data_IF_633029756271
#
_entry.id   IF_633029756271
#
_cell.length_a   1.000
_cell.length_b   1.000
_cell.length_c   1.000
_cell.angle_alpha   90.00
_cell.angle_beta   90.00
_cell.angle_gamma   90.00
#
_symmetry.space_group_name_H-M   'P 1'
#
loop_
_entity.id
_entity.type
_entity.pdbx_description
1 polymer ?
#
# COMPACT_ATOMS: atom_id res chain seq x y z
N UNK A 1 38.92 -44.19 26.99
CA UNK A 1 38.77 -42.76 27.77
C UNK A 1 38.29 -41.79 27.50
N UNK A 2 37.14 -41.24 28.05
CA UNK A 2 36.40 -40.00 27.44
C UNK A 2 36.95 -39.04 26.94
N UNK A 3 36.83 -38.25 25.72
CA UNK A 3 36.97 -36.35 26.09
C UNK A 3 35.81 -36.25 24.78
N UNK A 4 34.37 -35.80 25.62
CA UNK A 4 33.31 -35.14 25.15
C UNK A 4 33.72 -33.87 25.19
N UNK A 5 33.79 -33.81 23.40
CA UNK A 5 33.96 -31.94 22.67
C UNK A 5 32.64 -31.45 22.97
N UNK A 6 32.52 -30.21 24.17
CA UNK A 6 31.35 -29.27 24.20
C UNK A 6 32.14 -28.11 23.77
N UNK A 7 32.13 -28.04 22.81
CA UNK A 7 31.37 -26.54 22.21
C UNK A 7 30.47 -25.92 21.40
N UNK A 8 29.13 -25.30 22.12
CA UNK A 8 27.49 -25.35 21.49
C UNK A 8 28.31 -24.06 20.75
N UNK A 9 28.32 -23.66 19.22
CA UNK A 9 28.11 -22.76 18.45
C UNK A 9 26.55 -22.31 18.56
N UNK A 10 26.14 -21.42 19.20
CA UNK A 10 25.25 -20.83 18.98
C UNK A 10 25.44 -19.63 17.97
N UNK A 11 24.84 -19.89 16.70
CA UNK A 11 24.72 -19.32 15.73
C UNK A 11 23.14 -18.23 15.86
N UNK A 12 23.41 -16.99 16.40
CA UNK A 12 22.43 -16.18 17.00
C UNK A 12 22.45 -14.99 15.01
N UNK A 13 21.39 -15.90 14.33
CA UNK A 13 21.77 -15.48 13.02
C UNK A 13 20.41 -14.62 13.14
N UNK A 14 20.64 -13.38 12.95
CA UNK A 14 19.95 -12.54 12.74
C UNK A 14 18.68 -12.84 12.08
N UNK A 15 17.26 -12.52 12.23
CA UNK A 15 16.19 -12.48 11.97
C UNK A 15 15.66 -10.62 11.71
N UNK A 16 16.16 -9.91 10.52
CA UNK A 16 15.48 -8.91 10.13
C UNK A 16 14.38 -8.93 11.17
N UNK A 17 13.79 -7.43 11.59
CA UNK A 17 12.82 -7.06 11.45
C UNK A 17 12.21 -6.60 10.49
N UNK A 18 10.73 -7.29 9.68
CA UNK A 18 9.90 -7.40 8.83
C UNK A 18 8.55 -7.12 9.40
N UNK A 19 8.44 -5.85 9.71
CA UNK A 19 6.82 -5.08 10.31
C UNK A 19 6.47 -4.95 8.81
N UNK A 20 5.36 -5.40 8.89
CA UNK A 20 4.06 -4.96 7.77
C UNK A 20 3.99 -5.83 6.49
N UNK A 21 3.36 -6.89 6.58
CA UNK A 21 2.57 -7.41 5.33
C UNK A 21 1.47 -6.22 5.19
N UNK A 22 1.64 -5.96 4.23
CA UNK A 22 0.48 -4.95 4.13
C UNK A 22 -0.21 -5.39 3.26
N UNK A 23 -1.51 -5.89 4.09
CA UNK A 23 -2.47 -6.27 3.82
C UNK A 23 -3.02 -5.85 2.34
N UNK A 24 -2.80 -5.86 1.42
CA UNK A 24 -3.99 -5.63 0.51
C UNK A 24 -4.73 -7.01 0.27
N UNK A 25 -6.09 -5.77 1.26
CA UNK A 25 -7.22 -6.48 1.21
C UNK A 25 -8.03 -5.49 0.23
N UNK A 26 -8.07 -6.60 -1.21
CA UNK A 26 -9.05 -5.50 -1.88
C UNK A 26 -10.35 -4.93 -1.57
N UNK A 27 -10.32 -3.73 -1.63
CA UNK A 27 -11.66 -3.38 -0.86
C UNK A 27 -11.73 -2.42 0.40
N UNK A 28 -10.47 -2.40 1.26
CA UNK A 28 -10.59 -1.39 2.24
C UNK A 28 -10.03 0.21 1.56
N UNK A 29 -10.51 0.79 2.77
CA UNK A 29 -10.17 2.39 2.85
C UNK A 29 -9.22 2.88 2.68
N UNK A 30 -7.78 3.20 1.93
CA UNK A 30 -6.65 3.38 2.13
C UNK A 30 -6.23 3.96 3.56
N UNK A 31 -5.80 3.20 4.51
CA UNK A 31 -5.40 3.66 5.84
C UNK A 31 -4.64 4.03 6.39
N UNK A 32 -3.29 4.54 5.01
CA UNK A 32 -2.52 5.40 5.16
C UNK A 32 -2.10 6.12 3.37
N UNK A 33 -1.11 6.96 3.85
CA UNK A 33 -0.72 7.89 2.91
C UNK A 33 0.16 6.86 1.53
N UNK A 34 0.71 5.68 2.09
CA UNK A 34 1.80 4.76 1.20
C UNK A 34 0.55 4.13 0.70
N UNK A 35 -0.42 3.42 1.42
CA UNK A 35 -1.97 2.74 0.82
C UNK A 35 -2.63 3.75 -0.66
N UNK A 36 -2.82 5.08 -0.06
CA UNK A 36 -3.10 5.69 -1.51
C UNK A 36 -2.08 6.07 -2.71
N UNK A 37 -1.07 5.93 -2.36
CA UNK A 37 0.08 5.62 -3.45
C UNK A 37 0.09 4.22 -4.05
N UNK A 38 -0.48 3.34 -3.58
CA UNK A 38 -0.29 2.11 -4.16
C UNK A 38 -1.95 2.04 -4.75
N UNK A 39 -2.86 2.36 -4.20
CA UNK A 39 -4.06 2.39 -4.76
C UNK A 39 -3.99 2.87 -6.21
N UNK A 40 -3.50 4.41 -6.44
CA UNK A 40 -3.30 5.14 -7.46
C UNK A 40 -2.85 4.09 -8.38
N UNK A 41 -1.03 3.62 -7.96
CA UNK A 41 -0.06 3.12 -9.14
C UNK A 41 -1.03 1.49 -9.91
N UNK A 42 -2.01 1.27 -9.28
CA UNK A 42 -2.12 -0.36 -9.39
C UNK A 42 -3.42 0.38 -10.43
N UNK A 43 -4.29 1.55 -10.36
CA UNK A 43 -5.39 1.91 -11.05
C UNK A 43 -4.91 2.43 -12.19
N UNK A 44 -3.98 3.14 -12.44
CA UNK A 44 -2.64 3.67 -13.61
C UNK A 44 -2.34 2.49 -14.44
N UNK A 45 -2.96 2.39 -15.43
CA UNK A 45 -2.64 1.33 -15.75
C UNK A 45 -1.41 1.48 -17.17
N UNK A 46 -1.34 2.65 -17.44
CA UNK A 46 -0.36 2.79 -18.53
C UNK A 46 0.48 3.75 -17.95
N UNK A 47 0.53 4.13 -16.66
CA UNK A 47 1.73 5.13 -15.82
C UNK A 47 1.97 5.99 -16.03
N UNK A 48 0.75 7.02 -16.63
CA UNK A 48 0.51 8.16 -17.39
C UNK A 48 0.59 9.29 -16.38
N UNK A 49 -0.17 9.14 -14.58
CA UNK A 49 -0.29 9.26 -14.11
C UNK A 49 -1.46 10.07 -14.02
N UNK A 50 -2.70 9.88 -14.67
CA UNK A 50 -3.76 10.60 -14.55
C UNK A 50 -4.68 8.63 -14.42
N UNK A 51 -6.19 9.08 -13.97
CA UNK A 51 -6.81 7.76 -14.41
C UNK A 51 -7.77 8.06 -15.34
N UNK A 52 -8.21 7.57 -16.45
CA UNK A 52 -9.15 7.92 -17.43
C UNK A 52 -10.34 7.15 -17.11
N UNK A 53 -11.15 7.42 -17.88
CA UNK A 53 -12.86 6.72 -17.20
C UNK A 53 -12.50 5.28 -17.22
N UNK A 54 -11.64 4.62 -18.40
CA UNK A 54 -11.43 3.50 -18.49
C UNK A 54 -10.48 2.28 -16.88
N UNK A 55 -9.39 3.10 -16.38
CA UNK A 55 -9.24 3.05 -15.30
C UNK A 55 -10.05 2.95 -14.16
N UNK A 56 -10.69 4.38 -14.12
CA UNK A 56 -11.88 4.65 -13.15
C UNK A 56 -12.56 3.27 -13.36
N UNK A 57 -12.94 2.82 -14.25
CA UNK A 57 -14.56 1.36 -14.06
C UNK A 57 -13.35 0.50 -13.73
N UNK A 58 -12.43 0.14 -13.91
CA UNK A 58 -11.12 -1.27 -13.26
C UNK A 58 -10.92 -0.70 -12.03
N UNK A 59 -11.13 0.42 -11.46
CA UNK A 59 -10.67 0.57 -10.02
C UNK A 59 -11.52 -0.15 -8.51
N UNK A 60 -10.57 -1.03 -8.38
CA UNK A 60 -10.91 -2.22 -7.50
C UNK A 60 -10.84 -1.58 -5.63
N UNK A 61 -10.30 -0.12 -5.57
CA UNK A 61 -10.10 0.13 -4.10
C UNK A 61 -11.31 1.36 -3.78
N UNK A 62 -11.47 1.81 -2.77
CA UNK A 62 -12.05 2.56 -2.45
C UNK A 62 -12.00 4.56 -3.30
N UNK A 63 -12.73 4.79 -3.86
CA UNK A 63 -12.25 6.25 -4.46
C UNK A 63 -13.16 7.08 -3.80
N UNK A 64 -12.47 8.05 -3.29
CA UNK A 64 -12.70 9.45 -2.41
C UNK A 64 -13.72 10.07 -3.39
N UNK A 65 -14.71 10.45 -2.78
CA UNK A 65 -16.17 10.85 -3.03
C UNK A 65 -16.29 11.70 -3.81
N UNK A 66 -15.39 12.90 -3.86
CA UNK A 66 -14.95 14.11 -4.58
C UNK A 66 -14.42 13.95 -5.71
N UNK A 67 -13.46 13.05 -6.01
CA UNK A 67 -13.58 12.37 -7.36
C UNK A 67 -14.06 11.55 -8.20
N UNK A 68 -15.58 10.77 -7.18
CA UNK A 68 -16.32 10.07 -8.19
C UNK A 68 -17.00 10.75 -9.06
N UNK A 69 -17.12 10.61 -10.40
CA UNK A 69 -17.99 10.66 -11.33
C UNK A 69 -16.92 11.74 -12.29
N UNK A 70 -15.61 12.04 -12.19
CA UNK A 70 -14.83 12.79 -13.14
C UNK A 70 -14.85 11.66 -14.09
N UNK A 71 -14.37 11.98 -15.83
CA UNK A 71 -13.48 11.84 -16.44
C UNK A 71 -12.10 11.59 -16.22
N UNK A 72 -11.27 12.65 -15.68
CA UNK A 72 -9.63 12.15 -15.81
C UNK A 72 -9.64 12.75 -14.04
N UNK A 73 -9.29 11.84 -13.34
CA UNK A 73 -8.26 12.24 -12.06
C UNK A 73 -6.87 12.47 -12.31
N UNK A 74 -6.11 13.44 -12.16
CA UNK A 74 -5.11 13.45 -11.94
C UNK A 74 -4.07 12.51 -10.89
N UNK A 75 -2.99 12.25 -10.76
CA UNK A 75 -2.48 11.81 -8.81
C UNK A 75 -2.41 13.05 -8.53
N UNK A 76 -2.46 13.76 -8.40
CA UNK A 76 -2.34 14.78 -7.41
C UNK A 76 -3.73 15.32 -7.04
N UNK A 77 -4.80 15.00 -7.60
CA UNK A 77 -6.19 15.18 -6.79
C UNK A 77 -6.51 13.84 -6.51
N UNK A 78 -5.89 13.33 -6.81
CA UNK A 78 -6.22 11.64 -5.79
C UNK A 78 -5.71 11.43 -4.63
N UNK A 79 -4.48 11.87 -4.40
CA UNK A 79 -3.37 11.83 -3.07
C UNK A 79 -4.10 12.72 -2.36
N UNK A 80 -4.00 14.19 -2.92
CA UNK A 80 -4.94 15.14 -2.15
C UNK A 80 -6.21 14.44 -1.51
N UNK A 81 -7.61 13.65 -2.43
CA UNK A 81 -8.40 13.83 -1.48
C UNK A 81 -8.09 12.42 -1.00
N UNK A 82 -7.81 11.52 -1.23
CA UNK A 82 -7.38 10.08 -0.19
C UNK A 82 -6.66 10.53 0.70
N UNK A 83 -5.91 11.58 0.98
CA UNK A 83 -5.09 11.92 2.44
C UNK A 83 -6.04 13.15 3.27
N UNK A 84 -7.49 13.28 2.39
CA UNK A 84 -8.59 13.97 3.28
C UNK A 84 -9.61 12.81 3.52
N UNK A 85 -9.49 11.74 2.95
CA UNK A 85 -10.24 10.61 3.72
C UNK A 85 -9.63 9.46 4.93
N UNK A 86 -8.08 10.24 4.91
CA UNK A 86 -7.65 9.63 6.03
C UNK A 86 -7.97 9.40 7.51
N UNK A 87 -8.25 8.26 7.87
CA UNK A 87 -8.16 8.42 9.79
C UNK A 87 -7.10 9.75 10.43
N UNK A 88 -7.47 10.93 11.00
CA UNK A 88 -6.55 11.41 11.69
C UNK A 88 -6.35 10.39 13.00
N UNK A 89 -5.14 10.06 12.94
CA UNK A 89 -4.62 9.25 14.06
C UNK A 89 -4.45 10.52 15.24
N UNK A 90 -5.20 10.65 15.84
CA UNK A 90 -4.69 12.52 17.01
C UNK A 90 -4.26 11.12 18.00
#
# INVERSE_FOLDING_TARGET
>A
MNKLISVVAVVVGTAAALPASAQITSGSIAQNKAECQAQFRVSDLNGDNFLTPREISLFRGSMPTELSGREVIHRQDFISACYATLPQDD
#
